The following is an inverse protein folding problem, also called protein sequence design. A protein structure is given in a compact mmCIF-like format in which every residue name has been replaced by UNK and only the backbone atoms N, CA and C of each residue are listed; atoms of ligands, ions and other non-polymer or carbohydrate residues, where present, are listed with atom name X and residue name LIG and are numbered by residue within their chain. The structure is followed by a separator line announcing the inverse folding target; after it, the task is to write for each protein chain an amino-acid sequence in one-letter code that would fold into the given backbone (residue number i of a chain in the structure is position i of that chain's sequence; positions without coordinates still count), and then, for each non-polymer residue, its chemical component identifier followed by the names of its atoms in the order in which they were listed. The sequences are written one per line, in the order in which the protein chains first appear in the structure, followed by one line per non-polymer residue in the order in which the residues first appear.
data_IF_467057487243
#
_entry.id   IF_467057487243
#
_cell.length_a   1.000
_cell.length_b   1.000
_cell.length_c   1.000
_cell.angle_alpha   90.00
_cell.angle_beta   90.00
_cell.angle_gamma   90.00
#
_symmetry.space_group_name_H-M   'P 1'
#
loop_
_entity.id
_entity.type
_entity.pdbx_description
1 polymer ?
#
# COMPACT_ATOMS: atom_id res chain seq x y z
N UNK A 1 15.23 14.06 -5.26
CA UNK A 1 15.13 12.71 -6.06
C UNK A 1 14.00 12.97 -6.60
N UNK A 2 13.69 12.94 -8.17
CA UNK A 2 12.70 13.44 -9.00
C UNK A 2 11.06 11.75 -8.54
N UNK A 3 10.12 12.84 -8.50
CA UNK A 3 9.01 11.68 -8.06
C UNK A 3 9.03 10.49 -9.10
N UNK A 4 8.93 9.10 -9.06
CA UNK A 4 8.94 8.30 -10.21
C UNK A 4 7.09 8.91 -10.98
N UNK A 5 7.06 9.21 -11.88
CA UNK A 5 5.75 8.86 -12.94
C UNK A 5 5.27 7.02 -13.12
N UNK A 6 4.46 6.98 -13.15
CA UNK A 6 3.68 5.82 -13.25
C UNK A 6 2.45 5.44 -14.01
N UNK A 7 2.29 5.01 -15.05
CA UNK A 7 1.72 4.90 -16.11
C UNK A 7 1.00 3.63 -15.86
N UNK A 8 -0.66 4.03 -15.68
CA UNK A 8 -1.78 2.74 -15.00
C UNK A 8 -2.61 2.68 -16.29
N UNK A 9 -2.79 1.24 -17.16
CA UNK A 9 -3.29 1.26 -18.35
C UNK A 9 -4.55 0.45 -17.75
N UNK A 10 -5.72 0.59 -17.20
CA UNK A 10 -6.90 -0.24 -16.95
C UNK A 10 -8.16 0.42 -16.90
N UNK A 11 -9.34 -0.40 -16.33
CA UNK A 11 -10.52 0.00 -16.71
C UNK A 11 -10.89 0.62 -15.22
N UNK A 12 -12.03 1.28 -15.12
CA UNK A 12 -12.69 1.75 -14.23
C UNK A 12 -13.34 1.25 -13.79
N UNK A 13 -13.22 1.08 -12.37
CA UNK A 13 -14.14 0.51 -11.43
C UNK A 13 -15.09 1.34 -10.31
N UNK A 14 -16.20 1.42 -10.98
CA UNK A 14 -17.52 2.73 -9.91
C UNK A 14 -17.06 2.68 -8.57
N UNK A 15 -16.96 0.84 -7.85
CA UNK A 15 -17.03 0.82 -6.30
C UNK A 15 -15.50 1.61 -5.48
N UNK A 16 -14.80 1.75 -7.05
CA UNK A 16 -13.41 2.46 -6.49
C UNK A 16 -12.41 1.06 -5.62
N UNK A 17 -12.76 -0.44 -5.63
CA UNK A 17 -11.97 -1.06 -5.05
C UNK A 17 -11.11 -2.13 -6.09
N UNK A 18 -11.17 -1.97 -7.21
CA UNK A 18 -9.89 -2.58 -7.93
C UNK A 18 -9.91 -1.10 -8.94
N UNK A 19 -9.12 -2.23 -10.18
CA UNK A 19 -8.85 -1.24 -11.60
C UNK A 19 -8.43 0.36 -11.31
N UNK A 20 -8.53 1.13 -12.12
CA UNK A 20 -7.59 2.41 -11.94
C UNK A 20 -7.54 3.41 -10.26
N UNK A 21 -8.74 2.97 -9.71
CA UNK A 21 -9.09 3.55 -8.37
C UNK A 21 -7.85 2.70 -7.43
N UNK A 22 -7.76 1.74 -7.16
CA UNK A 22 -6.66 0.67 -6.78
C UNK A 22 -5.48 1.25 -7.49
N UNK A 23 -5.07 1.20 -8.35
CA UNK A 23 -3.87 1.56 -8.71
C UNK A 23 -3.11 2.90 -8.33
N UNK A 24 -4.19 4.07 -8.91
CA UNK A 24 -4.01 5.60 -8.47
C UNK A 24 -3.86 5.91 -7.11
N UNK A 25 -4.27 5.14 -6.03
CA UNK A 25 -4.68 4.79 -4.36
C UNK A 25 -3.04 4.50 -4.08
N UNK A 26 -3.01 3.29 -4.54
CA UNK A 26 -1.77 2.27 -4.66
C UNK A 26 -0.37 3.11 -4.98
N UNK A 27 -0.47 3.86 -5.99
CA UNK A 27 1.17 4.44 -6.55
C UNK A 27 1.07 5.72 -5.40
N UNK A 28 -0.23 6.55 -5.27
CA UNK A 28 0.28 7.82 -4.49
C UNK A 28 0.49 7.57 -3.44
N UNK A 29 0.17 6.03 -2.50
CA UNK A 29 0.53 6.39 -1.22
C UNK A 29 1.55 5.48 -1.12
N UNK A 30 2.13 4.94 -2.15
CA UNK A 30 3.58 4.63 -2.22
C UNK A 30 4.92 5.58 -2.73
N UNK A 31 4.07 6.64 -2.81
CA UNK A 31 4.52 7.87 -2.71
C UNK A 31 5.16 8.59 -4.17
N UNK A 32 4.61 7.62 -5.36
CA UNK A 32 4.89 7.81 -6.74
C UNK A 32 4.11 8.97 -7.17
N UNK A 33 3.81 9.62 -8.66
CA UNK A 33 2.53 10.04 -9.26
C UNK A 33 2.14 9.05 -10.22
N UNK A 34 0.90 9.13 -10.03
CA UNK A 34 -0.28 8.12 -11.08
C UNK A 34 -0.25 8.63 -12.57
N UNK A 35 -0.41 8.25 -13.46
CA UNK A 35 -1.00 8.58 -14.88
C UNK A 35 -1.56 7.24 -15.50
N UNK A 36 -3.08 7.69 -16.20
CA UNK A 36 -3.95 6.56 -16.17
C UNK A 36 -4.25 6.84 -17.50
N UNK A 37 -4.44 5.70 -18.45
CA UNK A 37 -5.13 5.25 -19.44
C UNK A 37 -6.20 4.39 -19.22
N UNK A 38 -7.75 4.96 -19.51
CA UNK A 38 -9.02 4.56 -19.23
C UNK A 38 -9.14 3.38 -20.39
N UNK A 39 -9.28 1.81 -20.02
CA UNK A 39 -9.70 0.85 -21.25
C UNK A 39 -10.93 0.51 -21.09
N UNK A 40 -11.96 0.77 -19.89
CA UNK A 40 -13.34 0.55 -20.33
C UNK A 40 -13.73 1.35 -18.78
N UNK A 41 -15.42 1.53 -18.63
CA UNK A 41 -16.08 2.02 -17.18
C UNK A 41 -16.84 1.15 -16.78
N UNK A 42 -17.06 0.61 -15.68
CA UNK A 42 -17.89 -0.42 -14.94
C UNK A 42 -18.74 0.02 -14.35
N UNK A 43 -20.24 0.17 -14.09
CA UNK A 43 -21.06 -0.26 -12.98
C UNK A 43 -20.96 -1.29 -12.66
N UNK A 44 -19.92 -0.90 -11.60
CA UNK A 44 -19.58 -1.85 -10.68
C UNK A 44 -19.83 -1.43 -9.21
N UNK A 45 -19.93 -2.38 -8.36
CA UNK A 45 -20.03 -2.19 -6.67
C UNK A 45 -19.65 -3.62 -6.06
N UNK A 46 -19.50 -3.57 -4.74
CA UNK A 46 -18.59 -4.76 -3.83
C UNK A 46 -19.62 -6.24 -4.58
N UNK A 47 -20.64 -6.04 -5.15
CA UNK A 47 -21.77 -7.03 -5.14
C UNK A 47 -21.70 -7.51 -6.76
N UNK A 48 -20.47 -6.77 -7.45
CA UNK A 48 -20.24 -7.53 -8.52
C UNK A 48 -20.74 -6.15 -9.44
N UNK A 49 -20.73 -6.63 -11.19
CA UNK A 49 -20.77 -5.85 -12.47
C UNK A 49 -22.32 -6.04 -12.88
N UNK A 50 -22.85 -4.85 -13.43
CA UNK A 50 -24.11 -4.86 -14.11
C UNK A 50 -23.79 -4.07 -15.18
N UNK A 51 -22.80 -3.74 -15.45
CA UNK A 51 -22.38 -3.15 -17.03
C UNK A 51 -21.20 -2.61 -17.24
N UNK A 52 -20.49 -3.19 -18.88
CA UNK A 52 -19.30 -2.42 -19.11
C UNK A 52 -19.22 -1.49 -20.38
N UNK A 53 -18.28 -0.53 -20.23
CA UNK A 53 -18.52 0.43 -21.62
C UNK A 53 -16.99 0.20 -21.66
N UNK A 54 -17.11 -0.05 -23.07
CA UNK A 54 -15.49 0.22 -23.28
C UNK A 54 -15.31 1.26 -24.52
N UNK A 55 -13.67 1.78 -23.79
CA UNK A 55 -13.37 2.71 -24.49
C UNK A 55 -12.64 2.22 -25.60
N UNK A 56 -13.07 3.20 -26.48
CA UNK A 56 -12.40 2.92 -28.22
C UNK A 56 -10.83 3.16 -28.07
N UNK A 57 -10.72 1.87 -28.70
CA UNK A 57 -8.58 1.53 -28.33
C UNK A 57 -8.15 2.93 -29.71
N UNK A 58 -8.30 3.50 -29.93
CA UNK A 58 -7.84 4.81 -30.46
C UNK A 58 -7.80 6.15 -29.44
N UNK A 59 -9.04 5.95 -28.47
CA UNK A 59 -9.09 7.16 -27.38
C UNK A 59 -8.17 6.45 -26.19
N UNK A 60 -7.81 5.18 -26.27
CA UNK A 60 -6.67 4.19 -25.04
C UNK A 60 -5.51 4.83 -25.94
N UNK A 61 -5.26 4.56 -27.12
CA UNK A 61 -3.91 4.97 -27.58
C UNK A 61 -3.57 6.52 -27.37
N UNK A 62 -4.32 7.30 -27.96
CA UNK A 62 -4.46 8.87 -27.29
C UNK A 62 -4.17 8.99 -26.06
N UNK A 63 -4.33 8.35 -25.52
CA UNK A 63 -4.02 8.86 -23.52
C UNK A 63 -3.42 8.65 -23.03
N UNK A 64 -2.74 7.12 -23.93
CA UNK A 64 -0.99 6.50 -23.70
C UNK A 64 0.06 7.53 -24.33
N UNK A 65 0.15 8.32 -25.11
CA UNK A 65 0.43 9.30 -26.02
C UNK A 65 0.44 11.09 -25.40
N UNK A 66 -0.69 11.03 -24.83
CA UNK A 66 -0.65 12.24 -24.41
C UNK A 66 0.15 12.32 -22.68
N UNK A 67 0.87 10.75 -22.43
CA UNK A 67 1.22 11.15 -21.01
C UNK A 67 2.51 10.75 -21.22
N UNK A 68 3.05 9.90 -22.42
CA UNK A 68 4.48 9.60 -22.81
C UNK A 68 4.81 10.98 -23.35
N UNK A 69 4.19 11.62 -23.92
CA UNK A 69 4.86 13.00 -24.58
C UNK A 69 5.23 14.28 -23.78
N UNK A 70 4.61 14.07 -22.49
CA UNK A 70 4.96 14.67 -21.03
C UNK A 70 5.65 14.35 -19.85
N UNK A 71 5.54 13.27 -19.47
CA UNK A 71 5.66 12.92 -18.17
C UNK A 71 7.00 11.90 -18.86
N UNK A 72 7.65 12.18 -17.87
CA UNK A 72 9.03 10.86 -17.66
C UNK A 72 8.95 9.87 -17.00
N UNK A 73 7.71 8.57 -17.58
CA UNK A 73 7.25 7.54 -16.92
C UNK A 73 8.24 6.23 -16.59
N UNK A 74 8.43 6.11 -16.15
CA UNK A 74 9.04 5.01 -14.88
C UNK A 74 9.10 3.75 -14.80
N UNK A 75 7.52 3.39 -15.19
CA UNK A 75 6.98 2.45 -15.43
C UNK A 75 5.53 2.38 -15.70
N UNK A 76 5.18 1.49 -16.10
CA UNK A 76 3.41 1.00 -17.01
C UNK A 76 2.95 -0.11 -15.99
N UNK A 77 1.81 -0.40 -15.29
CA UNK A 77 1.33 -1.09 -15.20
C UNK A 77 -0.28 -1.35 -16.26
N UNK A 78 -0.44 -2.71 -17.21
CA UNK A 78 -1.49 -2.75 -17.55
C UNK A 78 -1.96 -3.40 -16.65
N UNK A 79 -3.84 -3.39 -16.89
CA UNK A 79 -4.72 -4.41 -15.87
C UNK A 79 -5.85 -4.63 -16.97
N UNK A 80 -6.91 -4.69 -16.90
CA UNK A 80 -8.42 -4.70 -17.91
C UNK A 80 -8.20 -4.20 -18.74
N UNK A 81 -7.82 -4.54 -20.40
CA UNK A 81 -8.26 -3.77 -21.37
C UNK A 81 -9.16 -4.18 -22.01
N UNK A 82 -10.04 -4.56 -21.98
CA UNK A 82 -11.88 -4.68 -22.13
C UNK A 82 -11.96 -5.61 -23.56
N UNK A 83 -11.12 -5.56 -24.84
CA UNK A 83 -11.28 -6.36 -26.02
C UNK A 83 -9.59 -6.93 -26.48
N UNK A 84 -9.43 -8.06 -27.14
CA UNK A 84 -8.86 -8.81 -27.95
C UNK A 84 -7.97 -7.18 -28.89
N UNK A 85 -8.86 -6.37 -29.39
CA UNK A 85 -8.41 -5.65 -30.18
C UNK A 85 -8.05 -4.13 -29.64
N UNK A 86 -8.17 -4.09 -28.51
CA UNK A 86 -7.50 -2.89 -27.49
C UNK A 86 -6.43 -3.61 -26.70
N UNK A 87 -6.05 -4.72 -26.47
CA UNK A 87 -4.81 -5.42 -25.95
C UNK A 87 -4.03 -5.43 -26.97
N UNK A 88 -3.83 -5.65 -28.46
CA UNK A 88 -3.36 -5.78 -29.57
C UNK A 88 -2.42 -4.36 -29.46
N UNK A 89 -3.69 -3.24 -30.12
CA UNK A 89 -3.46 -1.93 -30.50
C UNK A 89 -2.70 -1.70 -28.79
N UNK A 90 -2.46 -1.97 -27.42
CA UNK A 90 -2.06 -1.38 -26.25
C UNK A 90 -0.30 -2.17 -26.46
N UNK A 91 -0.46 -3.28 -26.90
CA UNK A 91 0.80 -4.28 -27.12
C UNK A 91 2.00 -3.88 -28.50
N UNK A 92 1.30 -3.55 -29.40
CA UNK A 92 1.40 -2.87 -30.71
C UNK A 92 2.35 -1.41 -29.95
N UNK A 93 1.75 -0.66 -29.34
CA UNK A 93 2.18 0.66 -28.77
C UNK A 93 3.30 0.69 -27.74
N UNK A 94 2.91 -0.23 -26.99
CA UNK A 94 4.44 -0.45 -25.93
C UNK A 94 5.57 -0.77 -26.55
N UNK A 95 5.31 -2.03 -27.80
CA UNK A 95 6.09 -2.38 -28.28
C UNK A 95 7.45 -1.64 -28.52
N UNK A 96 6.88 -0.51 -28.99
CA UNK A 96 7.67 0.71 -29.81
C UNK A 96 8.62 1.40 -28.46
N UNK A 97 8.63 1.20 -27.37
CA UNK A 97 9.29 1.84 -26.20
C UNK A 97 10.23 0.98 -26.27
N UNK A 98 10.54 0.29 -27.19
CA UNK A 98 11.84 -0.69 -27.04
C UNK A 98 12.46 -1.41 -25.59
N UNK A 99 11.54 -1.80 -24.77
CA UNK A 99 12.12 -2.30 -23.57
C UNK A 99 12.81 -1.15 -22.77
N UNK A 100 12.33 0.03 -22.84
CA UNK A 100 13.02 1.32 -22.31
C UNK A 100 12.29 1.67 -20.92
N UNK A 101 11.14 1.16 -20.53
CA UNK A 101 10.33 1.60 -19.49
C UNK A 101 9.62 0.10 -19.06
N UNK A 102 9.48 -0.29 -17.96
CA UNK A 102 9.15 -1.87 -17.44
C UNK A 102 7.54 -1.47 -17.20
N UNK A 103 7.73 -2.95 -17.67
CA UNK A 103 6.07 -2.98 -17.85
C UNK A 103 5.68 -4.24 -16.73
N UNK A 104 4.59 -4.30 -15.73
CA UNK A 104 3.72 -4.84 -15.21
C UNK A 104 2.74 -5.01 -15.67
N UNK A 105 2.48 -6.47 -16.35
CA UNK A 105 0.98 -7.29 -16.88
C UNK A 105 0.66 -8.03 -15.61
N UNK A 106 -0.78 -7.28 -15.39
CA UNK A 106 -1.68 -7.75 -14.80
C UNK A 106 -3.03 -8.77 -15.26
N UNK A 107 -3.30 -10.00 -15.81
CA UNK A 107 -4.15 -10.67 -16.96
C UNK A 107 -5.32 -10.83 -16.21
N UNK A 108 -6.12 -9.88 -15.86
CA UNK A 108 -7.54 -9.56 -15.15
C UNK A 108 -8.55 -9.67 -16.12
N UNK A 109 -8.76 -11.28 -16.31
CA UNK A 109 -9.74 -12.18 -17.08
C UNK A 109 -11.36 -12.69 -16.67
N UNK A 110 -11.21 -12.34 -14.99
CA UNK A 110 -12.50 -12.84 -14.11
C UNK A 110 -12.63 -11.65 -12.99
N UNK A 111 -13.90 -11.15 -12.73
CA UNK A 111 -13.63 -10.12 -11.50
C UNK A 111 -13.38 -10.95 -10.47
N UNK A 112 -13.45 -10.71 -9.03
CA UNK A 112 -13.23 -10.94 -7.96
C UNK A 112 -14.59 -11.49 -7.04
N UNK A 113 -15.67 -11.15 -8.39
CA UNK A 113 -17.45 -11.67 -8.10
C UNK A 113 -17.25 -12.93 -9.40
N UNK A 114 -16.88 -13.35 -9.79
CA UNK A 114 -16.73 -14.48 -11.03
C UNK A 114 -17.24 -14.43 -12.24
N UNK A 115 -17.30 -12.95 -12.31
CA UNK A 115 -17.62 -13.10 -14.14
C UNK A 115 -16.48 -12.63 -14.79
N UNK A 116 -17.01 -12.97 -16.06
CA UNK A 116 -15.78 -13.06 -16.72
C UNK A 116 -15.53 -11.47 -17.48
N UNK A 117 -14.53 -11.45 -17.40
CA UNK A 117 -14.36 -9.79 -18.07
C UNK A 117 -13.59 -10.42 -19.48
N UNK A 118 -13.29 -11.30 -19.80
CA UNK A 118 -12.11 -11.45 -21.44
C UNK A 118 -13.01 -12.40 -21.80
N UNK A 119 -13.34 -12.48 -23.40
CA UNK A 119 -13.40 -13.69 -24.29
C UNK A 119 -12.43 -14.32 -24.44
N UNK A 120 -12.18 -15.26 -25.14
CA UNK A 120 -11.24 -16.33 -25.66
C UNK A 120 -10.07 -15.35 -26.47
N UNK A 121 -10.41 -14.80 -27.46
CA UNK A 121 -10.02 -13.80 -28.50
C UNK A 121 -9.29 -12.78 -27.53
N UNK A 122 -9.14 -12.35 -26.58
CA UNK A 122 -9.09 -11.45 -25.25
C UNK A 122 -7.88 -12.19 -24.69
N UNK A 123 -7.92 -13.42 -23.95
CA UNK A 123 -7.30 -14.29 -23.42
C UNK A 123 -6.05 -14.50 -24.03
N UNK A 124 -6.62 -14.85 -25.59
CA UNK A 124 -5.14 -15.26 -26.74
C UNK A 124 -4.35 -14.25 -26.71
N UNK A 125 -5.21 -12.30 -27.38
CA UNK A 125 -4.45 -11.30 -27.57
C UNK A 125 -3.39 -11.36 -26.15
N UNK A 126 -3.56 -11.29 -24.82
CA UNK A 126 -2.62 -11.21 -23.78
C UNK A 126 -1.38 -12.21 -24.10
N UNK A 127 -1.04 -12.96 -24.89
CA UNK A 127 0.10 -12.88 -24.95
C UNK A 127 1.03 -12.33 -25.68
N UNK A 128 0.55 -11.31 -26.52
CA UNK A 128 1.43 -10.03 -27.44
C UNK A 128 1.57 -9.29 -26.23
N UNK A 129 0.88 -8.93 -24.86
CA UNK A 129 1.57 -8.07 -23.81
C UNK A 129 2.50 -8.43 -22.64
N UNK A 130 2.44 -10.18 -23.11
CA UNK A 130 3.36 -11.08 -22.06
C UNK A 130 4.44 -10.82 -23.07
N UNK A 131 4.72 -11.00 -24.37
CA UNK A 131 5.90 -11.03 -25.19
C UNK A 131 6.70 -9.88 -24.99
N UNK A 132 6.21 -8.41 -24.20
CA UNK A 132 7.18 -7.51 -23.68
C UNK A 132 6.90 -6.67 -22.13
N UNK A 133 6.36 -7.87 -21.79
CA UNK A 133 6.39 -7.65 -19.79
C UNK A 133 7.63 -7.64 -19.43
N UNK A 134 8.03 -6.91 -18.07
CA UNK A 134 8.99 -7.33 -17.46
C UNK A 134 8.73 -7.97 -16.71
N UNK A 135 7.27 -8.51 -15.82
CA UNK A 135 6.48 -9.17 -15.00
C UNK A 135 4.91 -9.54 -15.59
N UNK A 136 4.72 -10.67 -15.74
CA UNK A 136 3.31 -10.38 -15.53
C UNK A 136 2.47 -11.46 -14.15
N UNK A 137 1.38 -10.77 -14.01
CA UNK A 137 0.99 -11.14 -12.08
C UNK A 137 -0.36 -12.16 -12.38
N UNK A 138 -0.58 -13.13 -13.70
CA UNK A 138 -1.31 -13.80 -13.32
C UNK A 138 -1.85 -14.60 -11.69
N UNK A 139 -2.66 -14.80 -11.31
CA UNK A 139 -3.61 -15.87 -10.16
C UNK A 139 -3.65 -17.55 -10.88
N UNK A 140 -4.26 -18.10 -10.03
CA UNK A 140 -4.26 -19.59 -10.29
C UNK A 140 -5.56 -20.08 -11.36
N UNK A 141 -6.29 -19.49 -11.37
CA UNK A 141 -7.51 -19.42 -12.58
C UNK A 141 -7.06 -18.94 -13.36
N UNK A 142 -6.29 -17.41 -13.82
CA UNK A 142 -5.78 -16.90 -15.22
C UNK A 142 -4.96 -17.83 -15.27
N UNK A 143 -4.28 -18.67 -14.96
CA UNK A 143 -3.46 -19.41 -15.36
C UNK A 143 -3.35 -20.67 -15.98
N UNK A 144 -4.57 -21.26 -15.67
CA UNK A 144 -5.34 -22.14 -16.25
C UNK A 144 -6.14 -22.09 -17.56
N UNK A 145 -6.70 -20.37 -17.42
CA UNK A 145 -7.71 -19.99 -18.96
C UNK A 145 -6.20 -19.76 -19.33
N UNK A 146 -5.54 -18.99 -19.30
CA UNK A 146 -4.12 -18.87 -20.40
C UNK A 146 -3.52 -20.07 -21.40
N UNK A 147 -3.33 -20.92 -20.49
CA UNK A 147 -2.70 -22.07 -20.79
C UNK A 147 -3.32 -23.65 -21.39
N UNK A 148 -4.72 -23.67 -20.60
CA UNK A 148 -5.29 -24.67 -20.44
C UNK A 148 -4.84 -26.15 -19.41
N UNK A 149 -3.59 -25.65 -19.12
CA UNK A 149 -2.54 -26.45 -17.52
C UNK A 149 -3.30 -26.31 -16.24
N UNK A 150 -4.23 -27.29 -15.65
CA UNK A 150 -4.76 -27.38 -14.36
C UNK A 150 -3.67 -27.39 -13.55
N UNK A 151 -2.36 -27.70 -13.65
CA UNK A 151 -1.57 -27.44 -12.73
C UNK A 151 -0.62 -25.88 -12.74
N UNK A 152 -0.93 -25.34 -11.87
CA UNK A 152 -0.31 -23.84 -11.70
C UNK A 152 1.32 -23.74 -12.15
N UNK A 153 1.57 -24.52 -11.73
CA UNK A 153 3.19 -24.14 -12.10
C UNK A 153 3.62 -24.74 -13.14
N UNK A 154 3.19 -25.50 -13.58
CA UNK A 154 3.21 -26.20 -14.85
C UNK A 154 2.67 -24.97 -16.27
N UNK A 155 1.71 -24.85 -15.63
CA UNK A 155 1.06 -23.60 -16.56
C UNK A 155 2.39 -22.32 -16.60
N UNK A 156 2.56 -21.71 -15.50
CA UNK A 156 3.43 -20.86 -15.42
C UNK A 156 4.59 -21.22 -16.08
N UNK A 157 5.66 -21.96 -15.92
CA UNK A 157 6.78 -22.28 -17.13
C UNK A 157 6.04 -22.38 -18.48
N UNK A 158 5.19 -22.96 -18.62
CA UNK A 158 4.84 -22.76 -19.87
C UNK A 158 4.51 -21.45 -20.79
N UNK A 159 4.05 -20.24 -19.58
CA UNK A 159 4.13 -18.76 -20.21
C UNK A 159 5.30 -18.57 -20.10
N UNK A 160 6.21 -18.84 -19.63
CA UNK A 160 7.38 -18.11 -19.53
C UNK A 160 7.78 -18.76 -20.54
N UNK A 161 8.00 -20.10 -21.12
CA UNK A 161 9.04 -20.78 -22.00
C UNK A 161 7.69 -20.14 -23.30
N UNK A 162 6.80 -20.07 -23.67
CA UNK A 162 6.21 -19.45 -24.49
C UNK A 162 6.61 -18.09 -25.05
N UNK A 163 6.45 -16.90 -23.93
CA UNK A 163 6.31 -15.76 -24.36
C UNK A 163 7.99 -14.87 -23.39
N UNK A 164 8.47 -15.77 -22.60
CA UNK A 164 9.84 -15.00 -22.66
C UNK A 164 9.81 -14.25 -21.62
N UNK A 165 8.57 -13.66 -20.73
CA UNK A 165 8.94 -12.93 -19.87
C UNK A 165 8.34 -13.96 -18.04
N UNK A 166 8.74 -13.40 -17.24
CA UNK A 166 8.94 -13.83 -15.72
C UNK A 166 7.68 -13.54 -15.76
N UNK A 167 6.54 -14.75 -14.92
CA UNK A 167 5.72 -14.89 -13.83
C UNK A 167 5.58 -14.95 -12.73
N UNK A 168 4.73 -14.02 -12.00
CA UNK A 168 4.60 -14.13 -10.75
C UNK A 168 3.21 -14.83 -10.42
N UNK A 169 3.10 -16.21 -9.97
CA UNK A 169 1.90 -17.04 -9.85
C UNK A 169 1.57 -16.33 -8.32
N UNK A 170 0.29 -15.63 -8.47
CA UNK A 170 0.03 -15.21 -6.96
C UNK A 170 -0.66 -16.57 -6.17
N UNK A 171 -0.82 -17.18 -5.03
CA UNK A 171 -1.56 -18.17 -4.59
C UNK A 171 -2.77 -18.29 -3.25
N UNK A 172 -2.98 -16.79 -3.81
CA UNK A 172 -4.26 -16.54 -3.03
C UNK A 172 -5.48 -17.31 -2.74
N UNK A 173 -5.33 -17.86 -4.24
CA UNK A 173 -6.99 -18.90 -4.15
C UNK A 173 -6.71 -20.25 -3.83
N UNK A 174 -5.41 -20.37 -3.37
CA UNK A 174 -5.31 -22.31 -2.54
C UNK A 174 -6.24 -22.44 -1.26
N UNK A 175 -6.67 -23.40 -0.95
CA UNK A 175 -7.44 -23.88 0.11
C UNK A 175 -6.18 -24.46 0.89
N UNK A 176 -6.70 -24.02 1.84
CA UNK A 176 -5.64 -23.90 3.25
C UNK A 176 -5.37 -22.91 4.16
N UNK A 177 -4.49 -23.13 5.26
CA UNK A 177 -3.42 -22.22 6.01
C UNK A 177 -2.20 -21.18 5.79
N UNK A 178 -1.66 -22.05 4.61
CA UNK A 178 -0.46 -21.78 4.21
C UNK A 178 -0.55 -21.42 2.48
N UNK A 179 -0.33 -19.96 1.99
CA UNK A 179 -0.07 -19.40 0.63
C UNK A 179 1.17 -19.48 -0.07
N UNK A 180 1.24 -19.82 -1.12
CA UNK A 180 2.70 -19.05 -1.60
C UNK A 180 2.60 -18.47 -3.01
N UNK A 181 3.25 -17.41 -3.06
CA UNK A 181 3.35 -16.78 -4.09
C UNK A 181 4.81 -17.32 -4.73
N UNK A 182 4.72 -17.34 -6.38
CA UNK A 182 5.77 -17.82 -7.14
C UNK A 182 6.62 -16.87 -8.00
N UNK A 183 7.64 -16.66 -8.09
CA UNK A 183 7.72 -16.02 -9.48
C UNK A 183 8.83 -16.53 -9.97
N UNK A 184 8.61 -17.39 -11.08
CA UNK A 184 8.84 -18.07 -12.22
C UNK A 184 9.32 -17.62 -12.96
N UNK A 185 10.74 -17.97 -13.45
CA UNK A 185 11.87 -16.86 -14.26
C UNK A 185 12.45 -18.23 -14.99
N UNK A 186 12.89 -18.50 -16.22
CA UNK A 186 13.72 -19.35 -16.90
C UNK A 186 13.92 -20.79 -16.46
N UNK A 187 15.40 -20.39 -15.23
CA UNK A 187 16.40 -20.87 -14.63
C UNK A 187 15.79 -20.99 -13.15
N UNK A 188 15.12 -19.88 -12.66
CA UNK A 188 15.38 -20.06 -11.51
C UNK A 188 13.41 -20.12 -10.63
N UNK A 189 13.14 -20.25 -9.50
CA UNK A 189 11.66 -20.31 -8.97
C UNK A 189 12.29 -19.86 -7.43
N UNK A 190 11.54 -18.21 -7.18
CA UNK A 190 11.37 -17.55 -5.90
C UNK A 190 10.44 -17.81 -5.23
N UNK A 191 9.60 -18.49 -3.95
CA UNK A 191 8.79 -18.65 -3.41
C UNK A 191 8.54 -17.36 -2.61
N UNK A 192 7.59 -17.02 -1.63
CA UNK A 192 7.45 -16.52 -0.99
C UNK A 192 6.28 -17.41 -0.04
N UNK A 193 6.51 -17.43 1.02
CA UNK A 193 5.12 -18.05 1.99
C UNK A 193 4.56 -17.24 3.09
N UNK A 194 3.09 -16.96 3.16
CA UNK A 194 2.14 -16.44 4.10
C UNK A 194 0.98 -16.93 4.27
N UNK A 195 0.51 -16.86 5.76
CA UNK A 195 -0.33 -17.04 6.30
C UNK A 195 -1.63 -16.62 5.62
N UNK A 196 -3.20 -16.99 5.53
CA UNK A 196 -4.22 -16.74 4.89
C UNK A 196 -4.62 -15.40 5.72
N UNK A 197 -5.24 -14.58 5.67
CA UNK A 197 -5.99 -13.63 6.16
C UNK A 197 -7.60 -13.92 6.14
N UNK A 198 -8.34 -13.87 7.24
CA UNK A 198 -9.52 -14.46 7.33
C UNK A 198 -10.04 -12.54 7.02
N UNK A 199 -10.70 -12.38 5.70
CA UNK A 199 -11.48 -11.67 5.11
C UNK A 199 -12.13 -11.82 3.74
N UNK A 200 -13.45 -11.14 4.13
CA UNK A 200 -14.10 -11.21 2.40
C UNK A 200 -13.64 -9.61 1.75
N UNK A 201 -13.16 -9.12 2.48
CA UNK A 201 -12.85 -7.44 1.91
C UNK A 201 -10.90 -8.41 0.91
N UNK A 202 -11.00 -8.40 -0.43
CA UNK A 202 -10.30 -8.86 -0.77
C UNK A 202 -10.38 -8.51 -2.50
N UNK A 203 -11.35 -7.67 -2.81
CA UNK A 203 -11.75 -6.50 -4.37
C UNK A 203 -10.28 -5.70 -4.07
N UNK A 204 -10.00 -6.02 -5.44
CA UNK A 204 -8.30 -5.56 -5.75
C UNK A 204 -6.86 -5.30 -5.50
N UNK A 205 -7.19 -6.50 -4.83
CA UNK A 205 -6.07 -7.44 -4.41
C UNK A 205 -4.74 -7.49 -5.58
N UNK A 206 -4.96 -8.45 -6.78
CA UNK A 206 -4.34 -8.24 -7.52
C UNK A 206 -3.94 -6.54 -8.27
N UNK A 207 -4.62 -5.96 -8.55
CA UNK A 207 -4.18 -4.34 -9.01
C UNK A 207 -3.52 -3.71 -8.40
N UNK A 208 -3.99 -4.06 -6.81
CA UNK A 208 -3.10 -2.98 -6.04
C UNK A 208 -1.78 -4.14 -5.85
N UNK A 209 -1.49 -5.42 -5.88
CA UNK A 209 -0.03 -6.17 -6.06
C UNK A 209 0.98 -5.40 -7.51
N UNK A 210 0.07 -5.59 -8.42
CA UNK A 210 0.93 -5.00 -9.51
C UNK A 210 1.13 -3.75 -10.07
N UNK A 211 0.24 -3.34 -9.58
CA UNK A 211 0.52 -1.37 -9.34
C UNK A 211 1.77 -1.24 -8.23
N UNK A 212 1.47 -2.10 -7.23
CA UNK A 212 2.45 -1.60 -6.32
C UNK A 212 3.94 -2.12 -6.81
N UNK A 213 4.20 -3.50 -7.34
CA UNK A 213 5.40 -3.83 -7.76
C UNK A 213 5.58 -2.81 -8.96
N UNK A 214 4.90 -2.23 -10.18
CA UNK A 214 5.28 -1.18 -11.14
C UNK A 214 5.90 0.65 -10.03
N UNK A 215 5.51 0.49 -9.47
CA UNK A 215 5.83 1.81 -8.32
C UNK A 215 7.16 1.41 -7.99
N UNK A 216 7.61 0.32 -7.01
CA UNK A 216 8.67 0.03 -6.24
C UNK A 216 9.46 0.18 -7.58
N UNK A 217 9.45 -1.14 -8.77
CA UNK A 217 10.26 -0.94 -10.01
C UNK A 217 10.76 0.65 -10.60
N UNK A 218 9.89 1.25 -11.02
CA UNK A 218 10.10 2.57 -11.24
C UNK A 218 10.56 3.31 -10.60
N UNK A 219 10.76 3.38 -9.30
CA UNK A 219 11.84 3.60 -7.88
C UNK A 219 12.75 3.22 -7.93
N UNK A 220 13.47 1.94 -9.35
CA UNK A 220 14.69 1.67 -9.65
C UNK A 220 15.21 0.27 -8.28
N UNK A 221 14.09 0.49 -7.68
CA UNK A 221 14.16 -1.21 -6.60
C UNK A 221 13.98 -2.65 -7.18
N UNK A 222 14.97 -3.40 -7.18
CA UNK A 222 14.70 -4.81 -7.86
C UNK A 222 13.77 -5.37 -7.52
N UNK A 223 13.90 -6.65 -8.74
CA UNK A 223 12.63 -6.75 -8.93
C UNK A 223 11.91 -8.28 -7.53
N UNK A 224 12.53 -9.41 -7.14
CA UNK A 224 12.40 -9.27 -5.80
C UNK A 224 12.10 -8.98 -5.02
N UNK A 225 12.84 -7.80 -4.61
CA UNK A 225 12.46 -6.72 -3.08
C UNK A 225 10.96 -5.79 -3.29
N UNK A 226 10.93 -5.77 -4.72
CA UNK A 226 9.42 -4.77 -5.03
C UNK A 226 8.17 -6.31 -5.37
N UNK A 227 8.45 -7.24 -5.55
CA UNK A 227 7.76 -7.99 -5.21
C UNK A 227 7.08 -8.34 -3.50
N UNK A 228 8.43 -8.52 -2.57
CA UNK A 228 8.15 -8.38 -1.21
C UNK A 228 7.10 -7.20 -0.54
N UNK A 229 8.14 -6.10 -1.06
CA UNK A 229 7.47 -5.05 -0.34
C UNK A 229 6.10 -4.97 -0.89
N UNK A 230 5.74 -5.33 -1.93
CA UNK A 230 4.38 -5.13 -2.97
C UNK A 230 3.09 -6.17 -2.35
N UNK A 231 4.43 -7.56 -1.93
CA UNK A 231 3.19 -8.33 -0.85
C UNK A 231 2.98 -8.39 0.69
N UNK A 232 3.87 -7.35 1.19
CA UNK A 232 3.55 -6.86 2.19
C UNK A 232 2.39 -5.56 2.29
N UNK A 233 2.27 -4.87 1.38
CA UNK A 233 1.32 -3.67 1.16
C UNK A 233 -0.31 -4.66 0.80
N UNK A 234 -0.13 -5.49 0.18
CA UNK A 234 -1.08 -5.96 -0.33
C UNK A 234 -1.62 -6.76 1.31
N UNK A 235 -1.04 -7.56 1.72
CA UNK A 235 -1.39 -7.97 3.04
C UNK A 235 -1.72 -7.08 4.21
N UNK A 236 -0.68 -5.84 4.50
CA UNK A 236 -1.50 -5.32 5.37
C UNK A 236 -2.58 -4.69 5.29
N UNK A 237 -3.05 -4.24 3.86
CA UNK A 237 -4.25 -4.02 3.25
C UNK A 237 -5.00 -4.67 3.15
N UNK A 238 -5.55 -6.06 3.53
CA UNK A 238 -5.89 -7.11 3.81
C UNK A 238 -6.13 -6.66 5.52
N UNK A 239 -5.64 -6.79 6.18
CA UNK A 239 -5.97 -6.41 8.01
C UNK A 239 -6.24 -5.46 7.84
N UNK A 240 -6.34 -4.03 7.54
CA UNK A 240 -6.91 -3.02 7.83
C UNK A 240 -7.92 -2.94 6.87
N UNK A 241 -8.47 -3.95 6.32
CA UNK A 241 -9.92 -3.61 5.68
C UNK A 241 -11.03 -2.86 5.86
N UNK A 242 -11.63 -2.10 5.82
CA UNK A 242 -12.35 -0.81 6.85
C UNK A 242 -14.00 -1.81 6.20
N UNK A 243 -14.43 -3.04 6.19
CA UNK A 243 -15.38 -3.50 5.92
C UNK A 243 -16.59 -2.77 5.09
N UNK A 244 -16.30 -1.94 3.84
CA UNK A 244 -17.58 -1.50 3.20
C UNK A 244 -18.30 -2.28 1.96
N UNK A 245 -19.08 -2.05 1.79
CA UNK A 245 -20.62 -2.92 1.30
C UNK A 245 -20.95 -3.39 1.90
N UNK A 246 -21.26 -4.63 1.04
CA UNK A 246 -22.05 -5.91 1.29
C UNK A 246 -22.22 -7.58 0.42
N UNK A 247 -20.36 -7.47 0.11
CA UNK A 247 -19.98 -7.98 -0.75
C UNK A 247 -18.44 -8.24 -0.34
N UNK A 248 -17.78 -8.31 -1.69
CA UNK A 248 -16.21 -7.96 -1.93
C UNK A 248 -15.86 -6.77 -1.55
N UNK A 249 -15.58 -6.56 -0.35
CA UNK A 249 -14.90 -5.01 0.17
C UNK A 249 -13.48 -4.65 -0.39
N UNK A 250 -13.37 -2.86 -0.50
CA UNK A 250 -11.86 -2.75 -0.90
C UNK A 250 -10.75 -3.00 0.28
N UNK A 251 -9.56 -3.22 -0.50
CA UNK A 251 -8.65 -3.40 0.83
C UNK A 251 -8.32 -1.82 1.52
N UNK A 252 -7.90 -1.81 2.50
CA UNK A 252 -8.05 -0.76 3.49
C UNK A 252 -6.41 -0.07 3.14
N UNK A 253 -6.19 0.73 2.20
CA UNK A 253 -4.99 0.77 1.50
C UNK A 253 -4.74 2.54 2.22
N UNK A 254 -5.59 3.29 2.85
CA UNK A 254 -5.45 4.76 3.17
C UNK A 254 -4.54 4.75 4.75
N UNK A 255 -4.71 3.27 5.30
CA UNK A 255 -4.21 2.96 6.75
C UNK A 255 -2.89 2.27 6.52
N UNK A 256 -2.25 1.61 5.47
CA UNK A 256 -1.31 0.89 5.35
C UNK A 256 -0.14 1.74 5.02
N UNK A 257 0.46 1.80 6.47
CA UNK A 257 1.77 2.31 6.48
C UNK A 257 2.98 1.19 6.79
N UNK A 258 3.48 0.43 5.22
CA UNK A 258 4.56 0.03 5.24
C UNK A 258 5.44 1.13 6.07
N UNK A 259 5.48 2.32 5.62
CA UNK A 259 6.41 3.27 5.60
C UNK A 259 5.95 4.33 4.78
N UNK A 260 6.15 5.21 5.79
CA UNK A 260 5.70 6.82 5.24
C UNK A 260 6.96 7.48 4.90
N UNK A 261 6.90 7.81 3.64
CA UNK A 261 7.84 7.89 2.38
C UNK A 261 8.53 7.66 0.87
N UNK A 262 8.81 7.90 0.35
CA UNK A 262 8.80 8.06 -1.08
C UNK A 262 9.40 6.73 -1.51
N UNK A 263 8.56 5.75 -2.76
CA UNK A 263 9.32 5.13 -2.98
C UNK A 263 10.61 5.37 -4.05
N UNK A 264 12.14 5.42 -3.21
CA UNK A 264 12.81 5.47 -3.44
C UNK A 264 14.20 3.94 -3.54
N UNK A 265 15.49 3.88 -4.09
CA UNK A 265 16.18 2.69 -4.29
C UNK A 265 16.74 3.08 -3.01
N UNK A 266 17.32 4.20 -2.13
CA UNK A 266 17.71 4.16 -0.43
C UNK A 266 16.31 5.27 0.46
N UNK A 267 15.94 4.36 1.24
CA UNK A 267 15.26 4.57 2.42
C UNK A 267 16.02 5.22 2.97
N UNK A 268 15.57 6.53 3.99
CA UNK A 268 16.27 6.98 4.84
C UNK A 268 16.10 6.30 6.15
N UNK A 269 16.34 6.32 7.15
CA UNK A 269 15.97 5.62 8.47
C UNK A 269 14.32 6.54 8.83
N UNK A 270 13.72 5.46 9.48
CA UNK A 270 12.18 5.80 9.55
C UNK A 270 11.65 5.52 11.02
N UNK A 271 11.56 6.25 11.95
CA UNK A 271 10.93 6.04 12.94
C UNK A 271 9.74 5.08 13.11
N UNK A 272 10.12 4.04 13.46
CA UNK A 272 8.89 3.04 13.01
C UNK A 272 8.39 3.23 14.86
N UNK A 273 8.94 3.08 15.46
CA UNK A 273 8.35 2.52 17.23
C UNK A 273 8.89 3.54 18.26
N UNK A 274 8.74 3.81 19.09
CA UNK A 274 9.00 4.41 20.49
C UNK A 274 8.65 3.82 21.38
N UNK A 275 9.72 3.27 22.01
CA UNK A 275 9.39 2.66 23.66
C UNK A 275 9.78 3.62 24.99
N UNK A 276 8.92 3.98 25.81
CA UNK A 276 8.85 4.59 27.07
C UNK A 276 9.46 3.07 28.02
N UNK A 277 10.21 3.56 29.06
CA UNK A 277 10.63 3.09 30.27
C UNK A 277 9.45 3.28 31.54
N UNK A 278 9.36 1.76 32.07
CA UNK A 278 7.87 2.39 32.87
C UNK A 278 8.49 1.10 34.21
N UNK A 279 7.99 1.56 34.91
CA UNK A 279 8.16 1.05 36.64
C UNK A 279 7.21 -0.45 37.34
N UNK A 280 5.93 -0.20 36.70
CA UNK A 280 4.62 -0.78 37.34
C UNK A 280 4.19 -0.63 35.86
N UNK A 281 3.53 -2.22 35.56
CA UNK A 281 3.21 -2.21 34.03
C UNK A 281 1.71 -2.05 34.12
N UNK A 282 1.18 -2.59 34.74
CA UNK A 282 -0.43 -2.20 34.98
C UNK A 282 -0.77 -0.80 35.12
N UNK A 283 -0.14 0.16 35.94
CA UNK A 283 -0.22 1.44 35.99
C UNK A 283 -0.11 2.16 34.24
N UNK A 284 0.81 1.63 33.86
CA UNK A 284 1.31 2.10 32.21
C UNK A 284 0.53 1.79 31.43
N UNK A 285 0.13 0.67 31.38
CA UNK A 285 -0.83 0.03 29.92
C UNK A 285 -2.41 0.58 30.77
N UNK A 286 -2.49 0.81 31.57
CA UNK A 286 -4.40 1.79 31.86
C UNK A 286 -3.61 3.17 31.57
N UNK A 287 -2.89 3.58 31.76
CA UNK A 287 -2.36 5.58 31.68
C UNK A 287 -2.97 5.32 29.71
N UNK A 288 -2.20 4.66 29.51
CA UNK A 288 -1.62 5.03 27.89
C UNK A 288 -3.35 4.37 27.08
N UNK A 289 -3.99 3.02 27.58
CA UNK A 289 -5.40 3.01 27.14
C UNK A 289 -5.92 4.55 27.65
N UNK A 290 -6.05 5.00 28.98
CA UNK A 290 -6.75 6.11 29.05
C UNK A 290 -7.12 7.30 28.31
N UNK A 291 -5.76 7.83 27.83
CA UNK A 291 -5.22 8.52 26.67
C UNK A 291 -5.98 8.60 25.40
N UNK A 292 -5.83 7.35 25.14
CA UNK A 292 -6.92 6.67 24.11
C UNK A 292 -6.06 6.09 22.92
N UNK A 293 -5.23 5.44 23.25
CA UNK A 293 -3.80 4.38 22.55
C UNK A 293 -4.84 3.35 22.55
N UNK A 294 -5.10 2.46 21.58
CA UNK A 294 -5.60 1.23 21.35
C UNK A 294 -4.20 -0.12 21.71
N UNK A 295 -4.44 -0.75 22.69
CA UNK A 295 -3.79 -1.95 22.79
C UNK A 295 -3.52 -3.22 22.32
N UNK A 296 -2.31 -3.36 21.53
CA UNK A 296 -2.33 -4.49 19.83
C UNK A 296 -1.77 -5.76 21.00
N UNK A 297 -0.75 -5.32 21.48
CA UNK A 297 0.32 -6.55 22.30
C UNK A 297 -0.11 -6.26 23.46
N UNK A 298 -0.18 -7.62 24.39
CA UNK A 298 -0.04 -7.50 25.41
C UNK A 298 0.66 -8.59 26.28
N UNK A 299 2.20 -8.42 26.94
CA UNK A 299 2.75 -9.58 27.54
C UNK A 299 3.53 -9.50 29.19
N UNK A 300 2.39 -9.39 29.75
CA UNK A 300 2.51 -9.03 31.16
C UNK A 300 4.13 -10.00 31.64
N UNK A 301 4.36 -11.11 31.12
CA UNK A 301 5.36 -11.90 31.60
C UNK A 301 6.82 -11.19 30.87
N UNK A 302 6.83 -10.47 30.29
CA UNK A 302 7.63 -9.69 29.80
C UNK A 302 7.87 -8.11 30.17
N UNK A 303 6.81 -8.11 30.99
CA UNK A 303 6.54 -6.29 31.27
C UNK A 303 6.28 -5.54 30.47
N UNK A 304 5.99 -6.06 29.06
CA UNK A 304 5.99 -5.44 27.59
C UNK A 304 4.75 -5.12 27.02
N UNK A 305 3.95 -3.97 26.75
CA UNK A 305 2.93 -3.98 25.60
C UNK A 305 3.00 -2.61 24.61
N UNK A 306 2.37 -2.86 23.58
CA UNK A 306 2.50 -2.47 22.88
C UNK A 306 1.09 -1.53 22.14
N UNK A 307 0.97 -0.55 22.07
CA UNK A 307 -0.43 0.24 21.64
C UNK A 307 0.00 0.41 20.07
N UNK A 308 -1.46 0.84 19.61
CA UNK A 308 -1.32 1.72 18.01
C UNK A 308 -1.34 2.98 18.23
N UNK A 309 -1.68 3.72 17.18
CA UNK A 309 -1.63 5.56 17.44
C UNK A 309 -2.24 5.50 16.09
N UNK A 310 -2.83 6.39 16.48
CA UNK A 310 -3.34 7.49 14.98
C UNK A 310 -2.80 6.81 13.77
N UNK A 311 -3.12 6.27 12.24
CA UNK A 311 -2.25 6.38 11.26
C UNK A 311 -1.40 5.49 10.96
N UNK A 312 -1.63 4.26 12.13
CA UNK A 312 -1.08 2.97 12.08
C UNK A 312 0.44 2.96 13.07
N UNK A 313 1.64 3.80 13.44
CA UNK A 313 1.96 3.97 14.36
C UNK A 313 1.96 3.41 15.44
N UNK A 314 3.35 2.55 15.91
CA UNK A 314 2.82 2.13 17.30
C UNK A 314 4.03 2.73 18.18
N UNK A 315 2.95 2.51 19.46
CA UNK A 315 3.92 3.09 21.01
C UNK A 315 4.22 1.84 21.74
N UNK A 316 5.30 2.32 22.39
CA UNK A 316 5.13 0.88 23.91
C UNK A 316 5.94 1.13 24.80
N UNK A 317 5.18 0.43 25.69
CA UNK A 317 5.76 0.57 27.42
C UNK A 317 6.99 -0.90 27.02
N UNK A 318 7.81 -0.91 28.26
CA UNK A 318 8.70 -2.12 28.61
C UNK A 318 9.04 -1.39 29.67
N UNK A 319 8.51 -2.74 30.88
CA UNK A 319 8.96 -2.22 32.17
C UNK A 319 9.85 -2.82 32.20
N UNK A 320 10.56 -2.33 33.61
CA UNK A 320 12.09 -2.64 34.53
C UNK A 320 11.92 -2.68 35.78
N UNK A 321 11.40 -3.40 37.06
CA UNK A 321 11.20 -2.87 37.99
C UNK A 321 12.39 -2.32 38.88
N UNK A 322 13.48 -2.35 38.49
CA UNK A 322 14.96 -1.96 38.92
C UNK A 322 15.59 -0.99 37.96
N UNK A 323 14.92 -0.82 37.25
CA UNK A 323 15.48 0.40 35.98
C UNK A 323 15.86 1.93 36.78
N UNK A 324 16.45 2.72 37.10
CA UNK A 324 15.88 3.62 37.61
C UNK A 324 15.42 4.24 36.78
N UNK A 325 14.49 5.59 37.51
CA UNK A 325 14.08 6.51 36.82
C UNK A 325 14.51 7.55 36.13
N UNK A 326 14.81 7.84 34.75
CA UNK A 326 15.09 8.58 34.55
C UNK A 326 14.45 9.29 34.06
N UNK A 327 14.22 10.80 34.77
CA UNK A 327 13.31 12.05 34.09
C UNK A 327 13.37 12.60 32.90
N UNK A 328 13.68 11.79 31.36
CA UNK A 328 14.15 12.78 30.52
C UNK A 328 13.52 12.36 28.99
N UNK A 329 12.24 12.09 29.09
CA UNK A 329 11.77 11.60 28.09
C UNK A 329 10.21 12.52 27.86
N UNK A 330 10.05 13.39 26.64
CA UNK A 330 9.07 14.16 26.46
C UNK A 330 8.49 13.34 24.89
N UNK A 331 7.13 13.10 25.54
CA UNK A 331 6.59 12.21 24.28
C UNK A 331 5.26 13.31 23.77
N UNK A 332 5.15 13.25 22.50
CA UNK A 332 3.76 14.24 21.64
C UNK A 332 3.23 13.64 21.26
N UNK A 333 1.95 13.77 21.51
CA UNK A 333 0.34 13.07 20.75
C UNK A 333 -0.02 14.22 20.05
N UNK A 334 0.23 14.18 19.17
CA UNK A 334 -1.12 15.27 18.21
C UNK A 334 -2.62 15.03 18.51
N UNK A 335 -3.19 15.74 18.52
CA UNK A 335 -5.05 15.72 18.57
C UNK A 335 -5.38 17.14 18.35
N UNK A 336 -6.59 16.91 17.10
CA UNK A 336 -7.08 17.69 16.45
C UNK A 336 -8.03 18.28 17.09
N UNK A 337 -8.29 17.89 18.27
CA UNK A 337 -9.67 17.79 19.13
C UNK A 337 -9.04 18.56 20.46
N UNK A 338 -7.83 19.00 20.63
CA UNK A 338 -6.75 18.75 21.78
C UNK A 338 -8.27 19.66 22.84
N UNK A 339 -8.39 20.70 22.97
CA UNK A 339 -9.15 21.05 24.25
C UNK A 339 -10.07 20.34 24.56
N UNK A 340 -11.11 19.74 23.38
CA UNK A 340 -12.00 18.77 23.95
C UNK A 340 -11.69 17.89 24.35
N UNK A 341 -10.59 17.31 24.19
CA UNK A 341 -10.30 15.70 23.86
C UNK A 341 -9.27 15.73 26.13
N UNK A 342 -8.54 17.21 26.16
CA UNK A 342 -8.09 17.87 27.78
C UNK A 342 -9.08 17.59 28.73
N UNK A 343 -10.28 18.13 28.52
CA UNK A 343 -11.26 18.80 28.87
C UNK A 343 -12.01 17.56 29.69
N UNK A 344 -11.82 16.57 28.56
CA UNK A 344 -12.70 15.04 28.68
C UNK A 344 -12.05 14.36 29.95
N UNK A 345 -10.75 14.39 29.52
CA UNK A 345 -9.32 13.46 30.52
C UNK A 345 -9.12 13.98 31.64
N UNK A 346 -9.94 15.42 31.82
CA UNK A 346 -9.11 16.12 33.04
C UNK A 346 -10.86 15.51 34.13
N UNK A 347 -11.79 15.58 33.60
CA UNK A 347 -13.15 15.18 33.69
C UNK A 347 -13.09 13.25 34.50
N UNK A 348 -12.40 12.47 33.93
CA UNK A 348 -11.83 11.59 33.80
C UNK A 348 -10.99 11.06 34.99
N UNK A 349 -10.35 12.14 35.74
CA UNK A 349 -9.37 12.38 36.70
C UNK A 349 -8.04 12.24 36.38
N UNK A 350 -7.57 12.73 35.06
CA UNK A 350 -6.56 12.77 34.67
C UNK A 350 -5.51 13.84 35.02
N UNK A 351 -4.46 13.82 36.14
CA UNK A 351 -3.80 15.19 36.27
C UNK A 351 -2.92 15.90 35.32
N UNK A 352 -3.92 17.16 34.70
CA UNK A 352 -2.17 18.28 33.77
C UNK A 352 -1.36 19.31 34.84
N UNK A 353 -0.57 19.27 34.36
CA UNK A 353 -0.11 20.34 34.66
C UNK A 353 0.16 21.35 34.32
N UNK A 354 -0.78 21.72 32.92
CA UNK A 354 -1.18 22.60 32.27
C UNK A 354 -2.04 22.26 31.62
N UNK A 355 -3.23 22.58 31.28
CA UNK A 355 -4.30 22.83 30.15
C UNK A 355 -3.39 23.40 29.05
N UNK A 356 -4.42 23.31 27.81
CA UNK A 356 -4.29 23.84 26.43
C UNK A 356 -3.54 25.60 25.84
N UNK A 357 -2.26 25.90 25.98
CA UNK A 357 -1.97 26.96 25.96
C UNK A 357 -1.17 27.09 24.52
N UNK A 358 -1.15 28.09 23.59
CA UNK A 358 -0.12 28.55 22.61
C UNK A 358 1.08 28.62 22.82
N UNK A 359 1.99 28.21 22.21
CA UNK A 359 3.26 28.36 22.45
C UNK A 359 4.13 29.58 21.66
N UNK A 360 5.36 29.62 21.53
CA UNK A 360 6.47 30.45 20.55
C UNK A 360 6.32 30.02 19.27
N UNK A 361 6.52 28.80 18.96
CA UNK A 361 6.51 27.56 18.27
C UNK A 361 5.29 27.41 17.42
N UNK A 362 4.50 28.09 17.51
CA UNK A 362 3.07 27.91 16.58
C UNK A 362 2.36 26.93 16.39
N UNK A 363 2.82 26.48 17.85
CA UNK A 363 1.41 25.38 18.29
C UNK A 363 0.41 25.52 19.44
N UNK A 364 0.02 24.64 20.04
CA UNK A 364 -0.75 24.68 20.86
C UNK A 364 -0.85 23.36 21.66
N UNK A 365 -0.86 23.30 22.90
CA UNK A 365 0.00 22.14 23.71
C UNK A 365 -1.13 22.54 25.26
N UNK A 366 -1.37 20.67 25.71
CA UNK A 366 -1.42 20.84 27.21
C UNK A 366 -0.55 19.32 27.47
N UNK A 367 -0.17 19.65 29.14
CA UNK A 367 1.27 18.64 30.00
C UNK A 367 0.40 18.23 30.91
N UNK A 368 1.26 16.69 30.69
CA UNK A 368 0.98 15.56 31.98
C UNK A 368 2.03 14.58 31.66
N UNK A 369 1.65 14.06 32.52
CA UNK A 369 2.85 12.65 33.19
C UNK A 369 2.27 11.32 33.17
N UNK A 370 3.02 10.36 32.74
CA UNK A 370 2.63 9.04 33.07
C UNK A 370 2.93 8.52 34.02
N UNK A 371 2.98 7.47 34.62
CA UNK A 371 2.91 6.77 35.92
C UNK A 371 4.56 6.73 36.37
N UNK A 372 5.01 6.47 34.85
CA UNK A 372 7.00 6.30 35.62
C UNK A 372 7.34 8.04 35.53
N UNK A 373 6.88 8.92 35.62
CA UNK A 373 6.94 10.53 35.72
C UNK A 373 7.41 10.97 33.98
N UNK A 374 7.59 10.40 32.81
CA UNK A 374 7.75 10.83 32.01
C UNK A 374 6.87 11.91 31.22
N UNK A 375 7.47 12.69 30.77
CA UNK A 375 6.58 13.92 30.43
C UNK A 375 5.77 13.68 29.13
N UNK A 376 4.10 14.14 29.23
CA UNK A 376 3.21 14.01 28.12
C UNK A 376 2.86 14.92 27.45
N UNK A 377 2.86 15.50 26.33
CA UNK A 377 2.27 16.50 25.73
C UNK A 377 1.33 15.83 24.72
N UNK A 378 -0.45 16.14 24.91
CA UNK A 378 -1.03 16.39 23.81
C UNK A 378 -0.81 17.94 22.90
N UNK A 379 -1.07 17.90 21.78
CA UNK A 379 -0.58 19.33 21.30
C UNK A 379 -1.22 19.07 19.74
N UNK A 380 -1.58 20.30 19.51
CA UNK A 380 -1.83 20.80 17.83
C UNK A 380 -1.03 21.89 17.36
N UNK A 381 -0.41 21.03 15.72
CA UNK A 381 0.33 22.10 15.42
C UNK A 381 -0.28 22.22 13.48
N UNK A 382 -0.73 21.47 13.03
CA UNK A 382 -1.79 21.86 12.19
C UNK A 382 -0.12 21.88 10.74
N UNK A 383 -0.73 22.35 9.93
CA UNK A 383 0.99 22.47 8.71
C UNK A 383 2.16 22.81 9.59
N UNK A 384 2.38 23.61 10.54
CA UNK A 384 3.32 24.09 11.30
C UNK A 384 4.27 22.98 11.66
N UNK A 385 3.44 22.09 11.77
CA UNK A 385 4.29 21.06 12.68
C UNK A 385 5.47 20.33 11.38
N UNK A 386 5.50 20.49 10.23
CA UNK A 386 6.36 20.64 9.25
C UNK A 386 7.00 21.49 8.08
N UNK A 387 5.72 22.75 8.09
CA UNK A 387 5.92 23.66 7.20
C UNK A 387 5.79 24.75 8.44
N UNK A 388 7.00 25.04 9.05
CA UNK A 388 6.70 26.11 10.05
C UNK A 388 7.67 27.79 9.09
N UNK A 389 7.12 28.78 9.34
CA UNK A 389 8.04 29.96 8.72
C UNK A 389 9.54 29.71 8.93
N UNK A 390 10.44 29.69 9.62
CA UNK A 390 11.38 29.19 9.74
C UNK A 390 12.16 27.69 9.45
N UNK A 391 11.20 26.77 8.36
CA UNK A 391 11.76 26.00 8.13
C UNK A 391 13.41 25.91 7.08
N UNK A 392 14.28 25.43 7.07
CA UNK A 392 15.37 25.18 6.48
C UNK A 392 14.99 24.83 5.15
N UNK A 393 15.53 25.29 4.09
CA UNK A 393 14.59 25.11 2.62
C UNK A 393 16.03 24.14 1.97
N UNK A 394 15.38 23.09 1.24
CA UNK A 394 16.08 21.85 0.65
C UNK A 394 17.56 22.87 0.22
N UNK A 395 18.39 22.99 -0.04
CA UNK A 395 19.89 23.82 0.01
C UNK A 395 20.69 24.57 0.77
N UNK A 396 20.37 24.56 2.33
CA UNK A 396 21.18 25.43 3.06
C UNK A 396 22.41 24.73 4.13
N UNK A 397 22.43 23.35 3.36
CA UNK A 397 23.52 22.56 3.87
C UNK A 397 24.25 22.57 3.16
N UNK A 398 25.30 24.27 3.49
CA UNK A 398 26.65 24.50 3.25
C UNK A 398 27.13 25.59 3.44
N UNK A 399 27.33 26.09 4.67
CA UNK A 399 28.17 27.43 4.64
C UNK A 399 28.78 27.17 6.18
N UNK A 400 30.40 26.23 6.35
CA UNK A 400 31.14 25.93 7.27
C UNK A 400 31.09 27.54 8.15
N UNK A 401 30.98 28.10 9.21
CA UNK A 401 31.04 29.25 9.76
C UNK A 401 32.26 29.43 10.44
#
# INVERSE_FOLDING_TARGET
MSIPVILTIAGSDSGGGAGIQADVRTITMLGAHPTTAITAITAQNTQGVSAVHPVPAEMVIEQIDAVLADFDVAAIKVGMTGSAFTTRAIADRLKQLDGKIPIIVDPVMVTTSGVALADEATVEAMGALFEIATLATPNMPEVVSLTGEEDPIAGALQLVGKHGSPVLLTGGHEEGEALADALIEDDNITSWQGTRIETDDDHGTGCTLSASIATFIGAGIGLNESIDRARMYVRMGLHEAPGLGQGHGPLGLSKVRLDVGEAVKSTPPRLNQLTVTGIDYDKMVEFYKKIGLKQIIDSPDNQYARFETGGGATFSVQCDPDAPTAENFAVYFECDDLDVRVERLAREGLPFEHGPRAQPWMWREARLRDPAGNTVFLYKAGENRRFPPWRIGEGQEDMPG
#
